data_IF_463274755273
#
_entry.id   IF_463274755273
#
_cell.length_a   1.000
_cell.length_b   1.000
_cell.length_c   1.000
_cell.angle_alpha   90.00
_cell.angle_beta   90.00
_cell.angle_gamma   90.00
#
_symmetry.space_group_name_H-M   'P 1'
#
loop_
_entity.id
_entity.type
_entity.pdbx_description
1 polymer ?
#
# COMPACT_ATOMS: atom_id res chain seq x y z
N UNK A 1 16.85 -9.46 6.91
CA UNK A 1 15.50 -9.13 6.76
C UNK A 1 14.91 -7.90 7.98
N UNK A 2 13.30 -7.33 7.78
CA UNK A 2 12.92 -5.83 8.06
C UNK A 2 12.38 -6.67 9.51
N UNK A 3 12.91 -5.62 11.07
CA UNK A 3 12.02 -6.32 12.15
C UNK A 3 10.47 -5.69 12.20
N UNK A 4 9.62 -6.31 12.60
CA UNK A 4 8.31 -5.89 13.07
C UNK A 4 8.64 -4.45 13.97
N UNK A 5 8.15 -3.93 13.96
CA UNK A 5 7.24 -2.87 15.25
C UNK A 5 5.73 -2.33 15.23
N UNK A 6 5.64 -1.85 16.47
CA UNK A 6 4.28 -1.18 16.32
C UNK A 6 4.22 0.19 17.02
N UNK A 7 4.16 1.40 16.32
CA UNK A 7 4.46 2.60 16.27
C UNK A 7 3.07 3.38 17.34
N UNK A 8 3.20 4.61 18.29
CA UNK A 8 1.90 5.22 18.40
C UNK A 8 1.04 5.70 17.01
N UNK A 9 0.03 5.72 17.43
CA UNK A 9 -1.04 5.86 16.17
C UNK A 9 -1.54 7.99 16.46
N UNK A 10 -1.25 8.17 18.13
CA UNK A 10 -1.53 9.17 18.07
C UNK A 10 -0.40 9.97 18.82
N UNK A 11 0.30 10.83 17.60
CA UNK A 11 1.76 11.94 17.68
C UNK A 11 1.18 13.11 18.03
N UNK A 12 2.67 13.22 18.96
CA UNK A 12 2.94 14.52 19.37
C UNK A 12 3.51 15.73 18.73
N UNK A 13 3.13 16.66 18.33
CA UNK A 13 3.11 17.74 17.81
C UNK A 13 4.80 18.20 17.70
N UNK A 14 5.54 17.91 18.90
CA UNK A 14 7.17 18.61 18.84
C UNK A 14 7.52 17.80 17.68
N UNK A 15 7.39 16.36 17.39
CA UNK A 15 8.71 15.46 16.63
C UNK A 15 7.83 16.24 14.91
N UNK A 16 6.90 16.47 14.86
CA UNK A 16 6.19 17.36 13.83
C UNK A 16 6.55 18.34 13.36
N UNK A 17 7.00 19.36 14.52
CA UNK A 17 7.43 20.63 14.30
C UNK A 17 9.08 20.69 13.85
N UNK A 18 9.99 19.65 14.46
CA UNK A 18 11.60 19.34 14.15
C UNK A 18 11.55 19.14 12.13
N UNK A 19 10.64 18.82 12.13
CA UNK A 19 10.26 18.46 10.16
C UNK A 19 9.67 19.11 9.09
N UNK A 20 9.39 20.33 10.23
CA UNK A 20 8.33 21.48 9.55
C UNK A 20 7.20 21.05 8.48
N UNK A 21 6.67 19.54 9.34
CA UNK A 21 5.43 18.96 8.59
C UNK A 21 4.11 19.50 9.24
N UNK A 22 4.25 19.74 10.25
CA UNK A 22 2.92 20.14 10.92
C UNK A 22 2.08 21.31 10.46
N UNK A 23 2.41 22.15 9.76
CA UNK A 23 1.96 23.27 8.75
C UNK A 23 2.01 22.65 7.22
N UNK A 24 3.21 22.08 6.84
CA UNK A 24 3.27 21.61 5.37
C UNK A 24 2.11 20.41 5.59
N UNK A 25 1.79 19.67 6.12
CA UNK A 25 0.83 18.99 5.60
C UNK A 25 -0.84 19.05 5.50
N UNK A 26 -0.91 20.51 6.23
CA UNK A 26 -2.27 21.47 5.90
C UNK A 26 -3.16 20.38 6.85
N UNK A 27 -4.86 20.47 6.66
CA UNK A 27 -5.72 19.97 6.89
C UNK A 27 -5.96 18.98 6.38
N UNK A 28 -4.95 17.92 6.26
CA UNK A 28 -5.18 16.60 5.76
C UNK A 28 -4.20 15.83 7.31
N UNK A 29 -3.95 16.80 7.58
CA UNK A 29 -3.61 16.28 9.16
C UNK A 29 -4.51 16.35 9.91
N UNK A 30 -5.24 15.52 10.71
CA UNK A 30 -6.04 15.33 11.31
C UNK A 30 -5.35 15.76 12.94
N UNK A 31 -5.36 17.12 13.63
CA UNK A 31 -5.26 17.70 14.81
C UNK A 31 -6.07 17.68 15.86
N UNK A 32 -5.82 17.23 17.21
CA UNK A 32 -6.45 16.84 18.38
C UNK A 32 -5.72 17.40 19.38
N UNK A 33 -6.46 17.63 20.43
CA UNK A 33 -5.70 18.02 21.67
C UNK A 33 -6.14 17.21 22.85
N UNK A 34 -5.47 16.64 24.04
CA UNK A 34 -5.28 15.77 24.84
C UNK A 34 -6.16 16.55 26.44
N UNK A 35 -6.28 16.25 27.23
CA UNK A 35 -7.18 16.83 28.59
C UNK A 35 -6.07 17.86 28.84
N UNK A 36 -5.36 18.21 28.53
CA UNK A 36 -4.12 19.12 29.34
C UNK A 36 -4.06 20.49 28.06
N UNK A 37 -4.88 20.78 26.85
CA UNK A 37 -4.71 20.90 25.75
C UNK A 37 -3.22 21.29 25.51
N UNK A 38 -2.54 19.52 25.37
CA UNK A 38 -1.63 19.84 24.36
C UNK A 38 -1.90 19.39 22.95
N UNK A 39 -0.95 19.70 22.20
CA UNK A 39 -2.00 19.34 20.65
C UNK A 39 -0.91 17.81 19.78
N UNK A 40 -2.10 17.20 19.72
CA UNK A 40 -1.57 16.08 19.11
C UNK A 40 -2.16 15.73 17.46
N UNK A 41 -1.82 14.70 16.69
CA UNK A 41 -2.41 14.44 15.72
C UNK A 41 -2.75 12.72 15.78
N UNK A 42 -3.24 12.45 14.67
CA UNK A 42 -3.94 11.35 14.01
C UNK A 42 -2.89 10.92 13.04
N UNK A 43 -1.63 10.10 13.22
CA UNK A 43 -1.09 9.74 12.34
C UNK A 43 -1.00 9.23 10.58
N UNK A 44 -0.71 10.38 9.94
CA UNK A 44 -1.18 10.17 8.16
C UNK A 44 -0.22 9.40 7.86
N UNK A 45 0.79 9.45 8.64
CA UNK A 45 2.72 8.39 8.34
C UNK A 45 3.01 8.84 9.38
N UNK A 46 4.55 7.91 9.45
CA UNK A 46 5.20 7.58 10.67
C UNK A 46 6.90 7.57 10.79
N UNK A 47 6.98 8.61 9.46
CA UNK A 47 8.39 8.96 9.79
C UNK A 47 9.03 9.70 11.00
N UNK A 48 8.59 10.65 11.40
CA UNK A 48 8.55 11.19 12.48
C UNK A 48 9.28 10.09 14.00
N UNK A 49 8.22 9.19 13.93
CA UNK A 49 7.87 8.72 14.62
C UNK A 49 9.27 7.57 14.85
N UNK A 50 9.24 7.06 13.49
CA UNK A 50 10.32 6.09 13.77
C UNK A 50 11.87 6.70 13.87
N UNK A 51 12.01 7.72 13.58
CA UNK A 51 13.41 9.01 13.69
C UNK A 51 13.63 9.11 15.16
N UNK A 52 12.73 9.15 15.77
CA UNK A 52 12.73 9.79 16.87
C UNK A 52 13.14 8.01 18.04
N UNK A 53 12.34 7.42 17.92
CA UNK A 53 12.92 5.46 17.98
C UNK A 53 14.36 5.68 17.47
N UNK A 54 14.55 5.43 16.24
CA UNK A 54 15.92 5.31 16.32
C UNK A 54 17.05 6.08 16.74
N UNK A 55 16.90 7.78 16.73
CA UNK A 55 17.71 8.86 17.26
C UNK A 55 18.10 8.08 18.76
N UNK A 56 16.92 7.83 19.47
CA UNK A 56 17.20 7.45 21.31
C UNK A 56 18.04 6.22 21.32
N UNK A 57 17.73 5.39 19.89
CA UNK A 57 18.64 3.46 20.26
C UNK A 57 19.58 3.90 19.72
N UNK A 58 20.00 3.63 18.35
CA UNK A 58 20.90 3.46 17.72
C UNK A 58 22.22 4.34 18.03
N UNK A 59 22.88 4.33 18.72
CA UNK A 59 24.51 5.00 18.25
C UNK A 59 25.66 4.47 17.57
N UNK A 60 25.50 3.79 17.45
CA UNK A 60 26.93 3.11 16.18
C UNK A 60 26.90 2.43 15.42
N UNK A 61 27.14 3.11 14.18
CA UNK A 61 27.30 2.92 12.43
C UNK A 61 27.06 0.91 12.52
N UNK A 62 27.65 0.19 13.55
CA UNK A 62 27.64 -1.19 13.47
C UNK A 62 26.21 -1.75 13.85
N UNK A 63 25.46 -0.88 14.18
CA UNK A 63 24.26 -1.50 14.34
C UNK A 63 22.87 -1.29 13.15
N UNK A 64 23.87 -0.68 12.41
CA UNK A 64 23.51 -0.76 10.67
C UNK A 64 24.30 -1.34 9.46
N UNK A 65 22.82 -1.36 8.81
CA UNK A 65 21.63 -1.00 8.52
C UNK A 65 20.62 -1.44 9.11
N UNK A 66 19.88 -0.72 9.35
CA UNK A 66 18.35 -1.57 10.14
C UNK A 66 17.14 -1.20 8.92
N UNK A 67 16.35 -2.69 9.02
CA UNK A 67 14.76 -2.45 8.30
C UNK A 67 14.12 -2.56 9.39
N UNK A 68 13.15 -1.66 9.30
CA UNK A 68 11.84 -1.78 10.17
C UNK A 68 10.65 -1.75 9.33
N UNK A 69 9.22 -2.56 10.21
CA UNK A 69 8.04 -2.08 9.35
C UNK A 69 7.02 -2.27 10.30
N UNK A 70 5.89 -1.84 9.92
CA UNK A 70 4.81 -1.94 10.53
C UNK A 70 3.51 -2.60 9.96
N UNK A 71 2.05 -3.03 9.92
CA UNK A 71 0.66 -2.87 9.55
C UNK A 71 0.26 -2.09 10.68
N UNK A 72 -0.27 -1.01 10.41
CA UNK A 72 -0.71 0.11 11.32
C UNK A 72 -1.60 0.77 10.69
N UNK A 73 -2.69 1.10 11.18
CA UNK A 73 -4.02 2.10 10.25
C UNK A 73 -2.85 3.35 10.38
N UNK A 74 -3.80 3.80 9.31
CA UNK A 74 -3.73 5.87 9.37
C UNK A 74 -4.68 6.44 9.10
N UNK A 75 -4.65 7.76 9.36
CA UNK A 75 -5.39 8.77 9.46
C UNK A 75 -5.10 9.77 8.74
N UNK A 76 -5.95 10.12 7.55
CA UNK A 76 -5.48 10.83 6.58
C UNK A 76 -7.24 11.95 6.79
N UNK A 77 -6.76 13.06 6.76
CA UNK A 77 -8.37 13.93 6.85
C UNK A 77 -8.31 14.34 5.58
N UNK A 78 -9.08 13.16 4.46
CA UNK A 78 -9.04 13.63 2.88
C UNK A 78 -10.66 14.15 2.75
N UNK A 79 -10.28 15.14 2.16
CA UNK A 79 -11.17 16.22 1.76
C UNK A 79 -12.58 15.57 1.04
N UNK A 80 -12.22 14.51 0.08
CA UNK A 80 -13.23 13.86 -0.73
C UNK A 80 -13.23 11.99 -0.37
N UNK A 81 -13.50 11.85 0.18
CA UNK A 81 -13.59 9.96 0.71
C UNK A 81 -14.50 9.66 -0.57
N UNK A 82 -14.15 8.74 -0.96
CA UNK A 82 -14.85 8.19 -2.61
C UNK A 82 -14.31 6.40 -2.77
N UNK A 83 -15.42 5.87 -3.12
CA UNK A 83 -14.60 4.58 -3.58
C UNK A 83 -14.45 3.47 -2.65
N UNK A 84 -15.11 3.75 -1.54
CA UNK A 84 -15.00 2.80 -0.73
C UNK A 84 -13.45 2.78 0.16
N UNK A 85 -13.19 1.71 0.54
CA UNK A 85 -11.48 1.30 0.95
C UNK A 85 -10.82 1.47 0.00
N UNK A 86 -10.51 2.50 -1.38
CA UNK A 86 -9.76 2.83 -2.31
C UNK A 86 -9.23 3.86 -1.82
N UNK A 87 -10.35 5.05 -1.38
CA UNK A 87 -9.51 6.65 -0.89
C UNK A 87 -10.52 6.99 0.42
N UNK A 88 -10.36 5.99 1.48
CA UNK A 88 -11.21 6.28 2.59
C UNK A 88 -10.38 7.52 4.01
N UNK A 89 -10.61 7.71 4.72
CA UNK A 89 -9.79 8.97 6.15
C UNK A 89 -8.96 7.81 6.87
N UNK A 90 -9.58 6.86 7.08
CA UNK A 90 -8.80 5.72 8.12
C UNK A 90 -8.56 3.95 7.03
N UNK A 91 -7.62 4.06 7.12
CA UNK A 91 -7.35 2.64 5.95
C UNK A 91 -5.73 2.07 6.74
N UNK A 92 -5.66 0.92 6.47
CA UNK A 92 -4.51 -0.08 6.81
C UNK A 92 -3.73 0.10 6.04
N UNK A 93 -2.33 0.46 6.27
CA UNK A 93 -0.92 0.67 5.56
C UNK A 93 0.06 -0.37 6.06
N UNK A 94 1.06 -1.23 5.28
CA UNK A 94 2.29 -1.79 5.47
C UNK A 94 3.34 -0.44 5.18
N UNK A 95 3.98 -0.22 6.55
CA UNK A 95 5.11 1.31 5.79
C UNK A 95 6.11 0.04 6.75
N UNK A 96 7.23 0.53 6.08
CA UNK A 96 8.72 0.30 6.53
C UNK A 96 9.66 1.22 6.44
N UNK A 97 10.74 1.19 7.46
CA UNK A 97 11.81 2.53 7.01
C UNK A 97 13.30 2.03 7.60
N UNK A 98 13.93 2.56 6.27
CA UNK A 98 15.54 2.02 6.27
C UNK A 98 16.12 2.87 6.81
N UNK A 99 17.47 2.89 7.38
CA UNK A 99 18.44 3.31 8.02
C UNK A 99 19.70 2.75 7.80
N UNK A 100 20.22 3.92 7.03
CA UNK A 100 21.78 3.13 6.80
C UNK A 100 22.62 4.68 6.90
N UNK A 101 24.02 4.36 6.60
CA UNK A 101 25.52 5.01 6.95
C UNK A 101 25.64 5.99 5.58
N UNK A 102 25.58 5.94 4.74
CA UNK A 102 25.49 6.02 3.23
C UNK A 102 24.37 5.60 2.38
N UNK A 103 24.66 6.74 1.11
CA UNK A 103 23.60 6.18 0.31
C UNK A 103 23.88 4.61 -0.72
N UNK A 104 24.45 4.71 -0.46
CA UNK A 104 25.01 3.21 -0.93
C UNK A 104 24.13 1.69 0.08
N UNK A 105 24.35 2.24 1.00
CA UNK A 105 23.06 1.53 2.11
C UNK A 105 21.79 1.71 1.89
N UNK A 106 21.59 3.09 1.62
CA UNK A 106 20.12 3.48 1.09
C UNK A 106 19.98 2.76 0.25
N UNK A 107 20.70 2.58 -1.25
CA UNK A 107 20.39 2.09 -2.54
C UNK A 107 19.85 0.92 -2.63
N UNK A 108 20.87 0.23 -1.89
CA UNK A 108 20.67 -1.10 -1.88
C UNK A 108 19.26 -1.54 -0.82
N UNK A 109 18.81 -1.17 0.27
CA UNK A 109 17.75 -0.89 0.79
C UNK A 109 16.04 -0.49 0.01
N UNK A 110 16.65 0.51 -1.06
CA UNK A 110 15.55 0.75 -1.44
C UNK A 110 15.13 -0.02 -3.46
N UNK A 111 16.67 -0.81 -3.80
CA UNK A 111 16.20 -1.94 -4.47
C UNK A 111 15.51 -3.26 -3.72
N UNK A 112 16.07 -3.24 -2.89
CA UNK A 112 15.65 -4.48 -2.48
C UNK A 112 13.93 -4.39 -1.46
N UNK A 113 13.63 -3.32 -1.40
CA UNK A 113 12.18 -3.38 -0.88
C UNK A 113 11.67 -2.85 -2.21
N UNK A 114 12.17 -2.24 -3.09
CA UNK A 114 11.19 -2.61 -4.70
C UNK A 114 11.22 -3.74 -5.44
N UNK A 115 12.52 -4.90 -5.39
CA UNK A 115 12.13 -5.79 -5.24
C UNK A 115 11.09 -7.04 -4.83
N UNK A 116 11.18 -6.89 -3.15
CA UNK A 116 10.26 -7.18 -2.52
C UNK A 116 8.16 -6.90 -3.21
N UNK A 117 8.30 -5.44 -2.99
CA UNK A 117 7.16 -5.47 -3.50
C UNK A 117 6.35 -5.69 -5.12
N UNK A 118 7.33 -5.57 -5.92
CA UNK A 118 7.06 -6.65 -7.03
C UNK A 118 7.01 -7.75 -7.11
N UNK A 119 7.70 -8.84 -6.04
CA UNK A 119 7.10 -10.27 -5.49
C UNK A 119 5.57 -10.23 -4.97
N UNK A 120 5.49 -8.94 -3.99
CA UNK A 120 4.26 -8.95 -3.41
C UNK A 120 2.88 -8.74 -4.52
N UNK A 121 3.31 -7.96 -5.12
CA UNK A 121 2.29 -7.75 -6.76
C UNK A 121 2.12 -8.93 -7.32
N UNK A 122 3.12 -9.49 -7.81
CA UNK A 122 3.10 -10.77 -8.23
C UNK A 122 2.79 -12.05 -7.84
N UNK A 123 2.75 -12.09 -6.48
CA UNK A 123 2.04 -13.36 -5.96
C UNK A 123 0.34 -13.38 -5.69
N UNK A 124 -0.07 -11.87 -5.86
CA UNK A 124 -1.65 -11.36 -5.66
C UNK A 124 -1.64 -11.79 -6.67
N UNK A 125 -1.07 -11.84 -7.87
CA UNK A 125 -1.81 -12.00 -9.25
C UNK A 125 -2.20 -10.83 -10.20
N UNK A 126 -1.50 -9.24 -9.59
CA UNK A 126 -2.13 -8.44 -10.11
C UNK A 126 -1.14 -7.55 -11.47
N UNK A 127 -2.06 -7.23 -12.45
CA UNK A 127 -1.29 -6.65 -13.22
C UNK A 127 -0.72 -4.64 -13.02
N UNK A 128 0.55 -4.60 -13.09
CA UNK A 128 0.94 -3.14 -12.04
C UNK A 128 2.29 -2.74 -13.31
N UNK A 129 2.41 -1.56 -12.90
CA UNK A 129 3.08 -0.51 -13.84
C UNK A 129 4.58 -0.03 -12.52
N UNK A 130 5.75 -0.07 -12.57
CA UNK A 130 6.43 0.59 -11.62
C UNK A 130 6.28 2.22 -12.39
N UNK A 131 6.33 3.77 -11.97
CA UNK A 131 5.90 4.36 -12.00
C UNK A 131 6.60 5.83 -11.31
N UNK A 132 7.30 6.76 -12.17
CA UNK A 132 8.27 7.78 -11.64
C UNK A 132 7.22 8.10 -11.02
N UNK A 133 7.74 8.78 -9.89
CA UNK A 133 6.86 9.88 -9.13
C UNK A 133 7.64 11.29 -8.17
N UNK A 134 6.52 12.09 -8.06
CA UNK A 134 7.10 13.19 -7.49
C UNK A 134 6.66 13.01 -5.87
N UNK A 135 7.81 12.98 -4.63
CA UNK A 135 8.46 12.98 -3.15
C UNK A 135 7.39 13.50 -2.74
N UNK A 136 6.29 14.66 -3.44
CA UNK A 136 5.15 15.53 -2.64
C UNK A 136 5.74 15.47 -1.04
N UNK A 137 4.89 15.89 -0.01
CA UNK A 137 5.07 16.21 0.80
C UNK A 137 6.01 15.70 2.38
N UNK A 138 6.14 14.34 1.42
CA UNK A 138 7.28 13.40 2.38
C UNK A 138 8.39 13.64 1.89
N UNK A 139 8.76 14.20 0.67
CA UNK A 139 10.33 14.90 0.62
C UNK A 139 11.24 13.85 -0.21
N UNK A 140 12.36 14.41 -0.26
CA UNK A 140 13.64 13.38 -0.75
C UNK A 140 13.68 13.60 -2.09
N UNK A 141 14.49 13.14 -2.71
CA UNK A 141 15.03 13.26 -3.64
C UNK A 141 14.63 12.24 -5.10
N UNK A 142 14.31 11.35 -4.61
CA UNK A 142 13.67 9.99 -5.85
C UNK A 142 12.03 9.22 -5.58
N UNK A 143 11.29 8.89 -5.91
CA UNK A 143 10.34 8.29 -5.69
C UNK A 143 10.04 7.14 -6.72
N UNK A 144 9.40 6.26 -6.48
CA UNK A 144 8.45 5.50 -7.58
C UNK A 144 7.17 4.74 -6.80
N UNK A 145 6.47 5.00 -7.69
CA UNK A 145 5.05 4.37 -7.24
C UNK A 145 4.74 2.69 -7.97
N UNK A 146 3.87 1.94 -7.44
CA UNK A 146 3.49 1.02 -7.86
C UNK A 146 1.78 1.21 -7.59
N UNK A 147 1.54 1.05 -9.47
CA UNK A 147 -0.08 1.36 -9.87
C UNK A 147 -0.36 0.43 -10.32
N UNK A 148 -1.61 -0.18 -10.12
CA UNK A 148 -2.32 -1.62 -10.46
C UNK A 148 -3.34 -0.25 -11.94
N UNK A 149 -3.05 -1.15 -12.82
CA UNK A 149 -3.73 -0.96 -13.89
C UNK A 149 -5.05 -1.24 -13.57
N UNK A 150 -6.21 -0.17 -14.23
CA UNK A 150 -7.59 -0.23 -13.95
C UNK A 150 -8.36 0.53 -14.33
N UNK A 151 -9.45 0.21 -15.46
CA UNK A 151 -10.09 1.46 -16.22
C UNK A 151 -10.48 2.74 -15.16
N UNK A 152 -10.94 2.46 -13.87
CA UNK A 152 -11.52 3.45 -13.29
C UNK A 152 -10.01 3.89 -12.12
N UNK A 153 -8.96 3.94 -12.80
CA UNK A 153 -7.94 4.22 -11.26
C UNK A 153 -8.15 5.86 -11.69
N UNK A 154 -7.59 6.19 -10.56
CA UNK A 154 -7.70 7.82 -10.05
C UNK A 154 -6.27 8.30 -10.73
N UNK A 155 -5.72 7.89 -10.76
CA UNK A 155 -4.11 8.87 -11.83
C UNK A 155 -4.15 8.07 -12.99
N UNK A 156 -3.59 9.07 -13.84
CA UNK A 156 -2.96 8.94 -15.17
C UNK A 156 -1.80 8.80 -15.22
N UNK A 157 -1.51 7.41 -16.26
CA UNK A 157 0.24 7.16 -16.05
C UNK A 157 0.42 7.05 -17.93
N UNK A 158 1.78 7.84 -18.50
CA UNK A 158 2.33 7.56 -19.75
C UNK A 158 2.96 6.10 -19.51
N UNK A 159 2.78 5.06 -20.23
CA UNK A 159 3.94 3.62 -20.48
C UNK A 159 3.89 3.13 -21.49
N UNK A 160 5.01 2.68 -21.58
CA UNK A 160 5.19 1.99 -23.59
C UNK A 160 4.60 1.08 -23.15
N UNK A 161 4.38 0.57 -24.62
CA UNK A 161 3.52 -0.73 -24.84
C UNK A 161 4.75 -2.10 -25.11
N UNK A 162 5.95 -1.48 -24.88
CA UNK A 162 7.05 -2.38 -24.85
C UNK A 162 7.93 -2.92 -24.00
N UNK A 163 8.11 -1.95 -23.06
CA UNK A 163 9.06 -1.83 -21.93
C UNK A 163 8.70 -1.40 -20.36
N UNK A 164 9.23 -1.63 -19.59
CA UNK A 164 8.81 -0.94 -18.57
C UNK A 164 8.98 0.17 -17.88
N UNK A 165 8.92 1.17 -19.23
CA UNK A 165 8.97 2.56 -19.33
C UNK A 165 7.46 3.10 -18.28
N UNK A 166 7.15 3.90 -17.66
CA UNK A 166 6.00 4.47 -16.90
C UNK A 166 6.45 5.87 -16.24
N UNK A 167 5.78 6.45 -16.46
CA UNK A 167 5.49 8.03 -15.66
C UNK A 167 4.38 8.31 -15.29
N UNK A 168 4.00 9.50 -13.93
CA UNK A 168 2.61 9.76 -13.79
C UNK A 168 2.74 11.04 -14.41
N UNK A 169 1.86 10.95 -15.08
CA UNK A 169 1.51 12.02 -15.97
C UNK A 169 1.74 13.58 -15.44
N UNK A 170 1.52 13.58 -13.92
CA UNK A 170 1.47 14.71 -12.78
C UNK A 170 2.73 15.68 -13.30
N UNK A 171 4.26 14.72 -13.54
CA UNK A 171 5.25 15.30 -13.90
C UNK A 171 5.50 15.49 -15.17
N UNK A 172 4.88 15.21 -15.77
CA UNK A 172 5.22 15.87 -17.66
C UNK A 172 4.38 16.77 -17.13
N UNK A 173 3.17 17.39 -17.19
CA UNK A 173 2.20 18.68 -16.67
C UNK A 173 3.19 18.97 -16.14
N UNK A 174 3.44 19.34 -14.98
CA UNK A 174 4.61 19.97 -14.55
C UNK A 174 5.91 20.70 -15.40
N UNK A 175 6.03 19.86 -16.24
CA UNK A 175 7.13 20.32 -17.39
C UNK A 175 6.75 20.99 -18.60
N UNK A 176 5.48 21.17 -17.77
CA UNK A 176 4.59 21.92 -19.39
C UNK A 176 4.33 20.93 -20.92
N UNK A 177 4.07 19.82 -20.72
CA UNK A 177 3.94 18.83 -21.63
C UNK A 177 2.21 18.41 -22.21
N UNK A 178 2.19 18.27 -23.25
CA UNK A 178 0.93 17.86 -23.45
C UNK A 178 0.64 16.57 -23.27
N UNK A 179 -0.11 15.73 -22.23
CA UNK A 179 -0.32 14.25 -22.36
C UNK A 179 -1.10 13.78 -23.70
N UNK A 180 -2.13 14.55 -24.48
CA UNK A 180 -3.10 14.45 -25.33
C UNK A 180 -1.98 13.67 -26.56
N UNK A 181 -1.04 14.85 -26.79
CA UNK A 181 -0.45 14.89 -27.46
C UNK A 181 1.32 13.64 -27.18
N UNK A 182 0.74 12.43 -26.49
CA UNK A 182 2.09 11.90 -26.42
C UNK A 182 1.28 10.20 -26.88
N UNK A 183 0.13 10.15 -26.88
CA UNK A 183 -0.19 8.70 -27.00
C UNK A 183 -0.02 8.27 -28.31
N UNK A 184 0.69 7.11 -28.68
CA UNK A 184 1.47 6.74 -29.63
C UNK A 184 2.59 7.10 -30.25
N UNK A 185 3.31 8.21 -30.13
CA UNK A 185 4.56 8.75 -29.71
C UNK A 185 5.02 7.53 -29.45
N UNK A 186 6.61 7.54 -30.16
CA UNK A 186 7.81 6.68 -29.42
C UNK A 186 7.88 6.82 -27.80
N UNK A 187 7.89 5.59 -27.24
CA UNK A 187 8.53 5.83 -25.82
C UNK A 187 10.11 6.34 -25.97
N UNK A 188 10.24 7.01 -24.87
CA UNK A 188 11.77 7.72 -24.18
C UNK A 188 12.61 6.65 -24.18
N UNK A 189 12.60 5.42 -24.14
CA UNK A 189 13.35 4.92 -23.88
C UNK A 189 13.94 3.81 -25.48
N UNK A 190 13.25 4.13 -26.46
CA UNK A 190 13.17 3.97 -27.64
C UNK A 190 12.83 2.49 -28.01
N UNK A 191 11.86 2.29 -27.16
CA UNK A 191 11.03 1.08 -27.39
C UNK A 191 9.42 1.11 -27.31
N UNK A 192 9.22 0.60 -27.85
CA UNK A 192 7.62 1.23 -28.29
C UNK A 192 6.52 1.76 -28.36
N UNK A 193 5.70 2.84 -28.06
CA UNK A 193 4.41 3.81 -28.12
C UNK A 193 4.30 3.77 -27.04
N UNK A 194 3.67 4.87 -26.67
CA UNK A 194 3.62 5.84 -25.57
C UNK A 194 1.91 5.05 -25.41
N UNK A 195 1.39 4.93 -24.70
CA UNK A 195 -0.02 4.48 -23.79
C UNK A 195 -0.78 5.25 -22.82
N UNK A 196 -1.45 5.95 -22.87
CA UNK A 196 -1.88 6.61 -22.31
C UNK A 196 -3.03 5.56 -20.82
N UNK A 197 -2.45 5.39 -20.17
CA UNK A 197 -3.80 4.66 -19.47
C UNK A 197 -4.43 5.09 -17.44
N UNK A 198 -5.10 4.40 -17.21
CA UNK A 198 -5.35 4.58 -15.79
C UNK A 198 -4.70 3.70 -15.41
N UNK A 199 -4.40 3.87 -13.63
CA UNK A 199 -4.13 3.22 -12.42
C UNK A 199 -4.34 3.65 -11.22
N UNK A 200 -4.34 2.73 -10.18
CA UNK A 200 -4.73 2.98 -8.88
C UNK A 200 -3.09 2.47 -8.22
N UNK A 201 -2.56 3.53 -7.12
CA UNK A 201 -1.68 4.16 -6.73
C UNK A 201 -1.49 2.88 -5.48
N UNK A 202 -0.95 1.78 -5.66
CA UNK A 202 -1.06 0.79 -4.41
C UNK A 202 0.13 0.96 -3.15
N UNK A 203 1.31 1.20 -3.88
CA UNK A 203 2.60 1.53 -3.19
C UNK A 203 3.21 2.57 -3.52
N UNK A 204 4.23 3.12 -2.84
CA UNK A 204 5.05 4.20 -2.68
C UNK A 204 6.27 4.03 -2.04
N UNK A 205 7.30 4.29 -3.03
CA UNK A 205 9.09 4.04 -2.23
C UNK A 205 9.70 4.85 -2.31
N UNK A 206 10.54 5.74 -1.20
CA UNK A 206 11.19 7.16 -1.45
C UNK A 206 12.70 6.46 -1.16
N UNK A 207 13.34 7.37 -1.80
CA UNK A 207 15.03 7.63 -1.00
C UNK A 207 14.60 9.21 -0.15
N UNK A 208 14.74 9.17 1.02
CA UNK A 208 14.63 10.33 2.26
C UNK A 208 15.38 11.27 2.15
N UNK A 209 17.01 10.31 2.01
CA UNK A 209 18.32 11.00 1.98
C UNK A 209 18.53 11.32 3.39
N UNK A 210 18.75 12.21 3.87
CA UNK A 210 19.24 13.44 5.63
C UNK A 210 18.30 14.06 5.61
N UNK A 211 16.90 13.97 5.01
CA UNK A 211 15.85 14.90 5.33
C UNK A 211 15.60 14.98 6.71
N UNK A 212 14.94 13.76 7.10
CA UNK A 212 14.55 13.71 8.59
C UNK A 212 15.52 13.52 9.54
N UNK A 213 16.62 13.04 9.73
CA UNK A 213 17.45 12.52 9.90
C UNK A 213 18.30 13.92 10.48
N UNK A 214 18.58 14.81 9.18
CA UNK A 214 19.52 16.63 9.92
C UNK A 214 18.25 17.02 10.62
N UNK A 215 16.90 17.48 10.49
CA UNK A 215 16.03 18.04 11.41
C UNK A 215 15.95 17.59 12.82
N UNK A 216 16.13 16.15 13.14
CA UNK A 216 15.52 15.67 14.02
C UNK A 216 17.00 15.39 14.79
N UNK A 217 18.05 15.28 14.50
CA UNK A 217 19.46 15.04 15.18
C UNK A 217 19.66 13.28 15.18
N UNK A 218 19.09 12.76 14.19
CA UNK A 218 19.44 11.46 14.20
C UNK A 218 20.59 11.29 13.56
N UNK A 219 22.03 10.59 14.22
CA UNK A 219 22.94 10.68 14.45
C UNK A 219 23.54 9.32 14.65
N UNK A 220 24.70 9.16 13.98
CA UNK A 220 25.52 7.61 14.37
C UNK A 220 27.08 8.38 14.76
N UNK A 221 27.89 7.86 15.65
CA UNK A 221 29.60 8.00 15.22
C UNK A 221 30.00 6.70 14.13
N UNK A 222 30.80 7.04 13.35
CA UNK A 222 31.70 6.49 12.46
C UNK A 222 32.71 5.99 13.11
N UNK A 223 33.04 4.20 12.60
CA UNK A 223 35.07 4.24 12.77
C UNK A 223 35.80 5.70 13.65
N UNK A 224 35.60 6.26 12.52
CA UNK A 224 36.47 7.56 12.76
C UNK A 224 36.10 8.59 13.55
N UNK A 225 35.61 8.59 14.36
CA UNK A 225 34.35 9.30 15.79
C UNK A 225 34.24 10.46 14.62
N UNK A 226 33.86 10.50 14.25
CA UNK A 226 32.83 11.69 12.78
C UNK A 226 31.71 11.24 13.16
N UNK A 227 30.60 12.42 13.60
CA UNK A 227 28.89 12.37 13.49
C UNK A 227 28.71 12.33 12.19
N UNK A 228 27.56 11.68 11.75
CA UNK A 228 26.93 11.67 10.65
C UNK A 228 25.45 11.34 10.84
N UNK A 229 24.37 12.20 9.72
CA UNK A 229 23.13 12.19 9.63
C UNK A 229 23.08 10.64 8.83
N UNK A 230 21.56 9.99 9.44
CA UNK A 230 21.56 8.44 8.62
C UNK A 230 21.05 8.81 7.47
N UNK A 231 20.98 7.83 6.51
CA UNK A 231 20.38 7.73 5.11
C UNK A 231 18.99 7.01 5.61
N UNK A 232 17.88 7.39 5.17
CA UNK A 232 16.33 7.08 5.24
C UNK A 232 15.57 6.74 4.58
N UNK A 233 15.39 5.55 4.21
CA UNK A 233 14.22 5.29 2.99
C UNK A 233 12.72 5.17 3.66
N UNK A 234 12.04 5.29 2.91
CA UNK A 234 10.62 4.85 3.26
C UNK A 234 9.53 4.16 2.20
N UNK A 235 8.87 3.45 2.54
CA UNK A 235 8.41 2.22 1.67
C UNK A 235 6.63 1.92 2.02
N UNK A 236 6.11 2.27 1.61
CA UNK A 236 4.39 2.10 2.16
C UNK A 236 3.59 0.97 0.75
N UNK A 237 2.75 0.33 1.08
CA UNK A 237 1.84 -0.34 0.70
C UNK A 237 0.41 -0.09 1.28
N UNK A 238 -0.52 0.74 0.37
CA UNK A 238 -1.94 0.90 0.96
C UNK A 238 -2.62 -0.62 0.66
N UNK A 239 -2.84 -1.46 2.22
CA UNK A 239 -3.49 -2.69 2.49
C UNK A 239 -4.69 -2.68 2.13
N UNK A 240 -5.56 -1.75 2.60
CA UNK A 240 -7.07 -1.81 2.32
C UNK A 240 -7.12 -1.39 0.85
N UNK A 241 -6.46 -0.41 0.29
CA UNK A 241 -6.36 0.22 -1.01
C UNK A 241 -6.15 -1.63 -2.49
N UNK A 242 -5.13 -2.13 -2.08
CA UNK A 242 -4.75 -3.42 -2.89
C UNK A 242 -6.40 -4.52 -2.97
N UNK A 243 -7.52 -4.32 -1.74
CA UNK A 243 -8.60 -4.96 -1.50
C UNK A 243 -9.24 -4.23 -3.04
N UNK A 244 -9.60 -2.58 -3.35
CA UNK A 244 -10.44 -2.59 -4.09
C UNK A 244 -9.56 -2.16 -5.15
N UNK A 245 -8.16 -2.18 -5.15
CA UNK A 245 -7.65 -2.24 -6.86
C UNK A 245 -7.62 -3.84 -7.35
N UNK A 246 -7.74 -4.61 -6.58
CA UNK A 246 -7.93 -6.07 -7.16
C UNK A 246 -9.06 -6.52 -7.73
N UNK A 247 -10.53 -5.57 -6.94
CA UNK A 247 -11.87 -5.36 -7.32
C UNK A 247 -11.61 -5.02 -8.68
N UNK A 248 -11.07 -3.40 -8.91
CA UNK A 248 -11.63 -3.23 -10.33
C UNK A 248 -10.80 -3.64 -10.91
N UNK A 249 -9.14 -4.28 -11.03
CA UNK A 249 -9.06 -4.77 -11.95
C UNK A 249 -9.27 -5.99 -12.26
N UNK A 250 -10.55 -7.12 -11.63
CA UNK A 250 -10.50 -8.17 -11.66
C UNK A 250 -12.08 -8.57 -11.17
N UNK A 251 -13.05 -8.34 -11.91
CA UNK A 251 -14.24 -7.97 -12.04
C UNK A 251 -14.95 -8.24 -13.42
N UNK A 252 -16.34 -8.74 -13.14
CA UNK A 252 -17.35 -9.01 -14.74
C UNK A 252 -18.52 -8.18 -14.23
N UNK A 253 -19.70 -8.86 -14.95
CA UNK A 253 -20.97 -8.09 -15.30
C UNK A 253 -21.65 -9.11 -13.90
N UNK A 254 -21.01 -9.93 -13.73
CA UNK A 254 -21.80 -10.42 -12.11
C UNK A 254 -21.08 -10.05 -11.17
N UNK A 255 -20.17 -9.80 -10.77
CA UNK A 255 -19.66 -9.20 -9.80
C UNK A 255 -17.99 -9.15 -9.90
N UNK A 256 -17.38 -9.66 -8.43
CA UNK A 256 -15.65 -9.58 -8.21
C UNK A 256 -15.44 -11.36 -8.84
N UNK A 257 -14.11 -11.34 -9.51
CA UNK A 257 -12.93 -12.29 -9.92
C UNK A 257 -12.20 -12.11 -8.77
N UNK A 258 -11.96 -12.70 -7.78
CA UNK A 258 -10.88 -12.78 -6.62
C UNK A 258 -9.89 -12.99 -7.09
N UNK A 259 -8.71 -12.64 -7.79
CA UNK A 259 -7.10 -13.45 -7.77
C UNK A 259 -7.30 -14.69 -6.37
N UNK A 260 -6.91 -15.76 -6.67
CA UNK A 260 -7.08 -16.48 -5.88
C UNK A 260 -6.09 -16.56 -4.59
N UNK A 261 -4.90 -15.48 -4.50
CA UNK A 261 -3.98 -15.38 -3.76
C UNK A 261 -4.69 -14.75 -2.63
N UNK A 262 -5.75 -14.00 -2.87
CA UNK A 262 -6.13 -12.92 -1.57
C UNK A 262 -7.64 -12.85 -1.66
N UNK A 263 -8.35 -14.40 -2.52
CA UNK A 263 -9.70 -14.73 -2.00
C UNK A 263 -10.22 -14.60 -0.89
N UNK A 264 -11.18 -14.04 -0.36
CA UNK A 264 -11.65 -13.64 1.47
C UNK A 264 -12.14 -15.45 1.47
N UNK A 265 -12.11 -16.01 0.85
CA UNK A 265 -13.41 -17.40 0.88
C UNK A 265 -12.90 -18.16 -0.70
N UNK A 266 -12.54 -19.23 -0.28
CA UNK A 266 -11.71 -20.20 -1.66
C UNK A 266 -12.79 -21.02 -2.29
N UNK A 267 -14.02 -21.63 -0.99
CA UNK A 267 -15.14 -22.50 -1.35
C UNK A 267 -16.59 -21.89 -0.99
N UNK A 268 -17.37 -22.31 -1.31
CA UNK A 268 -19.05 -21.56 -1.05
C UNK A 268 -19.64 -23.15 -1.49
N UNK A 269 -20.04 -23.68 -0.63
CA UNK A 269 -21.16 -25.01 -0.31
C UNK A 269 -22.78 -23.95 -0.21
N UNK A 270 -23.26 -24.56 -1.48
CA UNK A 270 -24.65 -23.83 -1.36
C UNK A 270 -26.16 -24.83 -1.43
N UNK A 271 -26.21 -25.46 -0.51
CA UNK A 271 -27.08 -26.43 -0.37
C UNK A 271 -28.54 -26.03 -0.96
N UNK A 272 -29.27 -26.61 -1.96
CA UNK A 272 -30.32 -26.55 -1.75
C UNK A 272 -31.19 -27.78 -1.29
N UNK A 273 -32.26 -26.62 -0.17
CA UNK A 273 -32.68 -27.02 0.56
C UNK A 273 -32.47 -27.74 1.64
N UNK A 274 -31.50 -27.33 1.88
CA UNK A 274 -30.67 -27.36 3.50
C UNK A 274 -31.84 -27.00 5.14
N UNK A 275 -32.61 -26.23 4.86
CA UNK A 275 -33.29 -26.21 6.00
C UNK A 275 -34.51 -27.37 5.79
N UNK A 276 -34.68 -28.10 4.56
CA UNK A 276 -35.98 -28.81 4.66
C UNK A 276 -35.86 -30.31 4.53
N UNK A 277 -34.26 -30.73 4.56
CA UNK A 277 -33.43 -31.94 4.13
C UNK A 277 -32.61 -32.01 4.85
N UNK A 278 -32.95 -33.35 6.31
CA UNK A 278 -31.75 -33.40 7.19
C UNK A 278 -30.32 -34.26 6.29
N UNK A 279 -31.05 -35.07 5.15
CA UNK A 279 -29.53 -35.46 4.57
C UNK A 279 -28.71 -34.46 3.84
N UNK A 280 -29.78 -33.72 3.33
CA UNK A 280 -28.72 -31.96 2.56
C UNK A 280 -27.85 -31.57 3.76
N UNK A 281 -28.68 -31.50 4.69
CA UNK A 281 -28.23 -30.55 5.85
C UNK A 281 -26.91 -31.07 6.83
N UNK A 282 -26.43 -32.95 6.76
CA UNK A 282 -26.07 -33.77 7.16
C UNK A 282 -24.67 -33.73 6.26
N UNK A 283 -25.08 -33.76 4.87
CA UNK A 283 -24.10 -33.84 3.96
C UNK A 283 -23.00 -32.70 3.74
N UNK A 284 -23.77 -31.59 3.84
CA UNK A 284 -23.46 -30.10 3.60
C UNK A 284 -22.24 -29.51 4.58
N UNK A 285 -22.92 -30.25 5.89
CA UNK A 285 -21.99 -30.02 7.30
C UNK A 285 -20.99 -30.49 6.96
N UNK A 286 -21.01 -32.30 6.66
CA UNK A 286 -20.07 -33.10 6.37
C UNK A 286 -18.58 -32.66 5.38
N UNK A 287 -19.12 -32.09 4.10
CA UNK A 287 -18.14 -31.76 3.59
C UNK A 287 -17.60 -30.54 3.79
N UNK A 288 -18.68 -29.30 4.66
CA UNK A 288 -17.66 -28.02 5.15
C UNK A 288 -16.68 -28.38 6.12
N UNK A 289 -17.11 -29.30 7.04
CA UNK A 289 -15.98 -30.03 8.40
C UNK A 289 -14.78 -30.68 7.73
N UNK A 290 -14.80 -31.13 6.34
CA UNK A 290 -13.75 -32.10 5.59
C UNK A 290 -12.89 -30.70 4.61
N UNK A 291 -13.56 -29.49 4.34
CA UNK A 291 -12.76 -28.82 3.93
C UNK A 291 -11.84 -28.26 4.54
N UNK A 292 -12.49 -27.34 5.63
CA UNK A 292 -11.99 -27.26 6.76
C UNK A 292 -10.68 -27.41 7.09
N UNK A 293 -10.64 -28.93 7.91
CA UNK A 293 -10.11 -29.91 7.75
C UNK A 293 -9.11 -29.93 7.08
N UNK A 294 -8.82 -29.53 5.46
CA UNK A 294 -7.69 -29.60 4.75
C UNK A 294 -6.85 -28.04 4.63
N UNK A 295 -7.80 -27.15 5.07
CA UNK A 295 -7.25 -25.83 5.16
C UNK A 295 -7.89 -25.09 4.22
N UNK A 296 -8.82 -24.68 3.77
CA UNK A 296 -9.82 -24.12 3.08
C UNK A 296 -10.41 -23.05 3.92
N UNK A 297 -10.48 -21.96 3.24
CA UNK A 297 -11.41 -20.89 3.63
C UNK A 297 -12.58 -21.02 3.02
N UNK A 298 -13.70 -21.89 4.04
CA UNK A 298 -15.26 -21.87 3.32
C UNK A 298 -16.62 -21.31 3.88
N UNK A 299 -16.99 -21.44 2.90
CA UNK A 299 -18.41 -20.71 3.11
C UNK A 299 -19.69 -21.71 3.46
N UNK A 300 -20.43 -22.01 4.05
CA UNK A 300 -21.54 -22.95 3.96
C UNK A 300 -22.77 -21.68 4.07
N UNK A 301 -23.65 -21.66 3.09
CA UNK A 301 -24.68 -20.62 2.74
C UNK A 301 -26.13 -21.69 2.80
N UNK A 302 -26.44 -21.69 4.74
CA UNK A 302 -27.08 -22.06 5.44
C UNK A 302 -28.15 -21.43 5.44
N UNK A 303 -28.21 -20.21 4.64
CA UNK A 303 -29.47 -19.29 4.96
C UNK A 303 -30.84 -20.17 4.36
N UNK A 304 -31.72 -19.27 4.97
CA UNK A 304 -32.82 -19.46 4.26
C UNK A 304 -33.49 -18.88 2.99
N UNK A 305 -33.04 -19.26 1.97
CA UNK A 305 -33.03 -18.36 0.80
C UNK A 305 -33.04 -18.92 -0.35
N UNK A 306 -34.25 -18.73 -1.82
CA UNK A 306 -33.68 -19.36 -2.95
C UNK A 306 -32.33 -19.95 -3.38
N UNK A 307 -32.30 -20.61 -4.29
CA UNK A 307 -31.09 -21.22 -4.72
C UNK A 307 -30.55 -19.58 -5.88
N UNK A 308 -31.62 -19.35 -6.31
CA UNK A 308 -30.93 -18.14 -7.31
C UNK A 308 -30.63 -16.41 -6.87
N UNK A 309 -31.19 -16.77 -5.74
CA UNK A 309 -30.19 -15.67 -4.43
C UNK A 309 -29.59 -16.27 -4.04
N UNK A 310 -29.02 -17.19 -3.73
CA UNK A 310 -27.63 -17.32 -3.23
C UNK A 310 -26.85 -17.81 -3.87
N UNK A 311 -26.76 -18.44 -5.47
CA UNK A 311 -25.90 -18.13 -6.70
C UNK A 311 -25.41 -16.30 -7.14
N UNK A 312 -26.36 -15.81 -6.88
CA UNK A 312 -26.29 -14.31 -7.10
C UNK A 312 -25.44 -13.64 -6.12
N UNK A 313 -25.73 -14.25 -4.99
CA UNK A 313 -25.12 -13.02 -3.74
C UNK A 313 -22.95 -13.89 -3.68
N UNK A 314 -23.48 -15.12 -4.46
CA UNK A 314 -22.00 -15.74 -4.31
C UNK A 314 -21.32 -15.33 -5.35
N UNK A 315 -21.90 -15.20 -6.75
CA UNK A 315 -21.46 -14.43 -8.46
C UNK A 315 -20.86 -13.07 -7.72
N UNK A 316 -21.94 -11.71 -6.64
CA UNK A 316 -21.77 -11.04 -6.56
C UNK A 316 -20.41 -10.69 -5.30
N UNK A 317 -20.18 -11.68 -4.69
CA UNK A 317 -19.16 -11.88 -3.65
C UNK A 317 -17.97 -12.35 -4.23
N UNK A 318 -18.34 -13.10 -5.21
CA UNK A 318 -16.50 -13.73 -6.07
C UNK A 318 -16.20 -15.11 -5.36
N UNK A 319 -16.54 -15.62 -4.97
CA UNK A 319 -15.99 -17.37 -4.19
C UNK A 319 -15.40 -17.64 -5.69
N UNK A 320 -14.15 -18.18 -5.47
CA UNK A 320 -13.59 -18.70 -6.98
C UNK A 320 -14.01 -20.33 -7.01
N UNK A 321 -14.80 -21.44 -6.00
CA UNK A 321 -15.35 -22.40 -5.98
C UNK A 321 -16.68 -22.19 -5.44
N UNK A 322 -17.65 -22.93 -6.27
CA UNK A 322 -19.39 -23.05 -5.61
C UNK A 322 -19.48 -24.61 -5.78
N UNK A 323 -20.06 -25.09 -4.78
CA UNK A 323 -20.32 -26.48 -4.78
C UNK A 323 -21.75 -26.65 -4.24
#
# INVERSE_FOLDING_TARGET
>A
GAQEVLMPMVQPKEIWDETHRWEKMGKELLRIQDRHERDFCLGPTHEEVITDLVRNTIKSYKELPINTYQIQTKFRDEIRPRYGVMRSREFLMKDAYSFGVDEESLDKSYIDMRNTYKKILEKIGLEYKIVKADSGAIGGDASEEFHVLAENGEDTIAISSDSEFAINTELLLKNGEDIASLEGKKAPDGNGTIQIKKGIEVGHIFKLGTVYSENMGATVQTKDGKSISLQMGCYGIGVSRIVAASIEQNNDDKGIVWPAAIAPLEVNIIPIGYEKNKEIEDASNKLYQELLNQGYDVLLDDRKAGFGSKIKDSELIGTPINI
#
